data_IF_561894453695
#
_entry.id   IF_561894453695
#
_cell.length_a   1.000
_cell.length_b   1.000
_cell.length_c   1.000
_cell.angle_alpha   90.00
_cell.angle_beta   90.00
_cell.angle_gamma   90.00
#
_symmetry.space_group_name_H-M   'P 1'
#
loop_
_entity.id
_entity.type
_entity.pdbx_description
1 polymer ?
#
# COMPACT_ATOMS: atom_id res chain seq x y z
N UNK A 1 9.44 2.74 30.18
CA UNK A 1 9.53 3.30 28.96
C UNK A 1 9.56 1.69 27.94
N UNK A 2 8.28 1.34 27.16
CA UNK A 2 8.07 0.50 26.48
C UNK A 2 9.04 0.59 25.20
N UNK A 3 9.49 -0.33 24.76
CA UNK A 3 9.86 -0.10 23.45
C UNK A 3 9.14 0.14 22.05
N UNK A 4 8.99 1.26 21.42
CA UNK A 4 8.22 0.91 20.28
C UNK A 4 8.89 -0.09 19.51
N UNK A 5 8.28 -1.04 19.20
CA UNK A 5 8.54 -2.20 18.14
C UNK A 5 8.46 -1.57 17.21
N UNK A 6 9.48 -0.97 16.82
CA UNK A 6 9.96 -0.75 14.95
C UNK A 6 9.49 -1.60 14.16
N UNK A 7 8.40 -1.74 13.80
CA UNK A 7 8.11 -3.03 13.22
C UNK A 7 8.32 -2.64 11.89
N UNK A 8 8.87 -3.10 10.82
CA UNK A 8 9.14 -2.78 9.58
C UNK A 8 7.62 -2.02 8.76
N UNK A 9 7.89 -1.13 8.01
CA UNK A 9 6.53 -1.16 6.57
C UNK A 9 6.70 -2.23 6.22
N UNK A 10 5.33 -2.43 5.91
CA UNK A 10 4.81 -3.50 4.79
C UNK A 10 5.58 -2.87 3.32
N UNK A 11 6.30 -3.85 2.84
CA UNK A 11 7.14 -3.89 1.64
C UNK A 11 6.30 -3.81 0.49
N UNK A 12 6.11 -3.17 -0.35
CA UNK A 12 5.53 -2.68 -1.57
C UNK A 12 5.47 -3.76 -2.67
N UNK A 13 5.46 -4.66 -3.41
CA UNK A 13 5.68 -5.88 -4.35
C UNK A 13 5.06 -5.53 -5.74
N UNK A 14 5.71 -5.84 -6.61
CA UNK A 14 5.05 -6.00 -8.37
C UNK A 14 3.31 -6.99 -8.00
N UNK A 15 3.71 -7.43 -7.14
CA UNK A 15 2.10 -8.28 -6.88
C UNK A 15 1.15 -7.25 -6.84
N UNK A 16 1.66 -6.94 -6.01
CA UNK A 16 0.49 -5.27 -5.37
C UNK A 16 -0.03 -4.92 -6.00
N UNK A 17 0.87 -4.04 -7.08
CA UNK A 17 0.61 -3.24 -7.85
C UNK A 17 -0.16 -4.14 -9.89
N UNK A 18 0.22 -5.30 -9.64
CA UNK A 18 -0.35 -5.89 -10.73
C UNK A 18 -2.21 -6.35 -10.33
N UNK A 19 -2.38 -6.68 -9.03
CA UNK A 19 -3.14 -6.61 -8.31
C UNK A 19 -4.44 -5.17 -8.40
N UNK A 20 -4.00 -4.55 -8.09
CA UNK A 20 -4.13 -2.47 -8.38
C UNK A 20 -5.10 -2.50 -9.50
N UNK A 21 -3.92 -3.31 -10.12
CA UNK A 21 -4.60 -2.56 -11.90
C UNK A 21 -5.43 -3.64 -12.15
N UNK A 22 -5.17 -4.91 -11.80
CA UNK A 22 -6.51 -6.07 -12.56
C UNK A 22 -7.70 -6.04 -11.58
N UNK A 23 -7.85 -4.96 -10.22
CA UNK A 23 -9.18 -5.61 -9.52
C UNK A 23 -10.30 -4.88 -10.26
N UNK A 24 -11.31 -5.56 -10.05
CA UNK A 24 -12.59 -5.35 -10.24
C UNK A 24 -13.28 -4.63 -9.78
N UNK A 25 -12.65 -4.12 -8.25
CA UNK A 25 -13.75 -3.56 -7.64
C UNK A 25 -13.66 -1.81 -8.46
N UNK A 26 -15.01 -1.24 -7.67
CA UNK A 26 -15.19 0.30 -8.00
C UNK A 26 -14.07 1.04 -7.02
N UNK A 27 -13.51 1.71 -8.53
CA UNK A 27 -12.09 2.85 -7.73
C UNK A 27 -11.29 1.99 -7.08
N UNK A 28 -10.84 0.84 -7.29
CA UNK A 28 -9.85 0.20 -7.03
C UNK A 28 -8.14 1.22 -6.29
N UNK A 29 -8.11 0.76 -4.91
CA UNK A 29 -7.21 1.59 -4.31
C UNK A 29 -6.07 0.38 -3.40
N UNK A 30 -4.99 0.48 -3.27
CA UNK A 30 -4.19 0.27 -2.43
C UNK A 30 -3.44 0.39 -1.14
N UNK A 31 -4.08 0.28 -0.23
CA UNK A 31 -3.95 0.74 0.99
C UNK A 31 -3.10 0.38 2.04
N UNK A 32 -2.90 0.67 3.22
CA UNK A 32 -2.51 0.20 4.15
C UNK A 32 -3.48 -0.50 5.34
N UNK A 33 -3.67 -1.56 5.90
CA UNK A 33 -4.62 -2.56 6.86
C UNK A 33 -3.93 -2.83 8.02
N UNK A 34 -4.60 -2.44 8.74
CA UNK A 34 -4.18 -2.53 10.19
C UNK A 34 -4.73 -3.76 11.49
N UNK A 35 -3.71 -4.68 11.30
CA UNK A 35 -4.53 -6.15 12.27
C UNK A 35 -4.10 -5.98 13.72
N UNK A 36 -4.67 -7.01 14.20
CA UNK A 36 -4.00 -7.57 15.58
C UNK A 36 -2.96 -8.30 14.62
N UNK A 37 -1.58 -8.44 15.19
CA UNK A 37 -0.24 -9.40 14.75
C UNK A 37 -0.40 -10.36 15.85
N UNK A 38 0.54 -11.14 15.20
CA UNK A 38 0.95 -12.61 15.85
C UNK A 38 1.54 -12.47 17.32
N UNK A 39 2.02 -11.26 17.84
CA UNK A 39 2.68 -11.03 18.68
C UNK A 39 1.76 -10.11 19.64
N UNK A 40 0.56 -10.16 19.03
CA UNK A 40 -0.61 -9.09 19.88
C UNK A 40 -0.26 -7.40 20.02
N UNK A 41 0.51 -6.92 18.91
CA UNK A 41 0.73 -5.96 18.55
C UNK A 41 -0.34 -5.53 17.23
N UNK A 42 -0.13 -4.26 16.93
CA UNK A 42 -0.92 -4.19 15.53
C UNK A 42 0.32 -4.29 14.61
N UNK A 43 -0.21 -4.72 13.36
CA UNK A 43 0.25 -5.55 11.90
C UNK A 43 -0.23 -4.38 10.98
N UNK A 44 0.92 -3.86 10.21
CA UNK A 44 0.41 -2.98 9.32
C UNK A 44 0.63 -3.96 7.65
N UNK A 45 -0.21 -4.24 6.70
CA UNK A 45 -0.46 -5.24 5.55
C UNK A 45 -0.73 -3.83 4.49
N UNK A 46 -0.34 -4.41 3.13
CA UNK A 46 -0.87 -4.04 2.14
C UNK A 46 -2.00 -4.76 1.29
N UNK A 47 -3.05 -4.14 1.23
CA UNK A 47 -4.45 -4.74 0.57
C UNK A 47 -4.61 -3.69 -0.67
N UNK A 48 -5.71 -4.84 -1.63
CA UNK A 48 -6.40 -3.85 -2.60
C UNK A 48 -7.73 -3.61 -1.98
N UNK A 49 -8.59 -2.34 -2.01
CA UNK A 49 -9.99 -2.28 -2.19
C UNK A 49 -10.33 -1.54 -2.55
N UNK A 50 -12.25 -1.21 -2.93
CA UNK A 50 -13.03 -0.32 -2.81
C UNK A 50 -12.71 0.65 -2.15
N UNK A 51 -12.09 2.18 -2.97
CA UNK A 51 -11.89 3.25 -2.28
C UNK A 51 -13.01 3.49 -0.98
N UNK A 52 -13.89 3.22 -1.27
CA UNK A 52 -15.41 4.09 -0.75
C UNK A 52 -15.98 3.16 0.44
N UNK A 53 -15.44 1.74 0.82
CA UNK A 53 -14.68 0.99 1.49
C UNK A 53 -13.34 1.24 2.63
N UNK A 54 -12.68 1.56 2.75
CA UNK A 54 -11.49 2.59 3.01
C UNK A 54 -11.49 3.41 4.02
N UNK A 55 -10.84 3.85 5.18
CA UNK A 55 -10.23 4.93 5.34
C UNK A 55 -9.23 5.82 4.29
N UNK A 56 -9.53 6.68 4.24
CA UNK A 56 -9.15 7.50 3.10
C UNK A 56 -7.59 7.90 3.56
N UNK A 57 -7.49 8.34 5.00
CA UNK A 57 -5.92 8.22 5.23
C UNK A 57 -4.97 7.26 5.13
N UNK A 58 -5.02 6.08 4.88
CA UNK A 58 -4.75 4.77 5.13
C UNK A 58 -4.63 4.29 3.61
N UNK A 59 -5.08 5.15 2.60
CA UNK A 59 -5.31 5.35 0.92
C UNK A 59 -3.31 5.16 0.52
N UNK A 60 -2.60 4.46 0.13
CA UNK A 60 -1.35 4.75 -0.18
C UNK A 60 -1.37 4.85 -1.73
N UNK A 61 -2.04 4.62 -2.96
CA UNK A 61 -2.42 4.53 -4.43
C UNK A 61 -3.06 4.38 -4.72
N UNK A 62 -4.13 5.13 -5.95
CA UNK A 62 -5.25 4.53 -6.82
C UNK A 62 -4.79 4.10 -7.79
N UNK A 63 -5.69 2.94 -8.73
CA UNK A 63 -5.38 2.37 -10.00
C UNK A 63 -5.30 3.79 -10.64
N UNK A 64 -6.24 5.17 -10.72
CA UNK A 64 -6.40 5.89 -11.91
C UNK A 64 -4.92 6.69 -11.50
N UNK A 65 -4.25 6.98 -10.48
CA UNK A 65 -2.65 6.97 -10.29
C UNK A 65 -1.50 6.31 -10.81
N UNK A 66 -2.35 5.01 -10.66
CA UNK A 66 -1.14 4.21 -11.14
C UNK A 66 -0.81 4.17 -12.46
N UNK A 67 -2.38 3.76 -13.20
CA UNK A 67 -2.46 4.14 -14.83
C UNK A 67 -1.74 5.42 -15.29
N UNK A 68 -1.86 6.47 -14.63
CA UNK A 68 -1.54 7.76 -15.02
C UNK A 68 0.22 7.81 -15.21
N UNK A 69 0.60 7.35 -14.11
CA UNK A 69 2.25 6.94 -13.87
C UNK A 69 2.56 5.75 -14.55
N UNK A 70 2.48 4.65 -14.76
CA UNK A 70 2.59 4.13 -15.72
C UNK A 70 2.56 3.59 -17.17
N UNK A 71 1.27 4.23 -17.32
CA UNK A 71 0.35 4.15 -18.57
C UNK A 71 -0.47 2.59 -18.35
N UNK A 72 -1.52 2.14 -19.31
CA UNK A 72 -2.28 1.74 -19.86
C UNK A 72 -2.06 -0.19 -19.69
N UNK A 73 -0.85 -0.44 -20.18
CA UNK A 73 -0.24 -1.68 -20.07
C UNK A 73 1.26 -1.91 -19.49
N UNK A 74 1.28 -1.50 -18.19
CA UNK A 74 2.59 -1.93 -17.68
C UNK A 74 3.51 -2.98 -17.52
N UNK A 75 4.58 -2.94 -18.17
CA UNK A 75 5.56 -4.09 -17.57
C UNK A 75 5.48 -4.18 -16.12
N UNK A 76 6.67 -5.60 -15.96
CA UNK A 76 6.83 -6.04 -15.05
C UNK A 76 8.47 -4.92 -14.29
N UNK A 77 9.31 -4.49 -15.25
CA UNK A 77 10.19 -3.72 -15.04
C UNK A 77 9.64 -2.30 -14.76
N UNK A 78 8.76 -1.40 -15.56
CA UNK A 78 7.80 -0.48 -15.16
C UNK A 78 7.53 -0.51 -14.40
N UNK A 79 6.82 -1.69 -13.58
CA UNK A 79 6.19 -1.19 -12.15
C UNK A 79 7.34 -1.65 -10.94
N UNK A 80 8.01 -2.55 -11.26
CA UNK A 80 9.47 -2.34 -10.57
C UNK A 80 10.14 -1.18 -10.28
N UNK A 81 10.54 -0.59 -11.24
CA UNK A 81 11.27 0.68 -11.09
C UNK A 81 10.30 1.96 -10.23
N UNK A 82 8.88 1.71 -10.48
CA UNK A 82 7.92 2.86 -9.86
C UNK A 82 8.07 2.22 -8.28
N UNK A 83 8.04 1.08 -7.66
CA UNK A 83 7.94 0.47 -5.91
C UNK A 83 8.68 1.25 -5.38
N UNK A 84 9.70 1.64 -5.57
CA UNK A 84 10.58 2.28 -4.50
C UNK A 84 9.48 3.85 -4.20
N UNK A 85 9.31 4.50 -5.29
CA UNK A 85 8.14 6.11 -5.18
C UNK A 85 6.83 5.31 -3.89
N UNK A 86 6.62 4.04 -4.46
CA UNK A 86 5.40 3.58 -3.83
C UNK A 86 5.86 3.54 -2.35
N UNK A 87 6.65 2.61 -2.31
CA UNK A 87 7.54 2.31 -0.97
C UNK A 87 7.21 3.74 0.11
N UNK A 88 8.14 4.92 -0.55
CA UNK A 88 8.29 6.22 0.21
C UNK A 88 7.08 6.68 0.87
N UNK A 89 5.71 6.76 -0.08
CA UNK A 89 4.46 6.64 0.33
C UNK A 89 3.71 5.78 1.77
N UNK A 90 4.35 4.56 1.54
CA UNK A 90 4.22 3.69 2.98
C UNK A 90 4.79 3.85 4.11
N UNK A 91 6.28 4.30 4.21
CA UNK A 91 6.94 4.23 4.77
C UNK A 91 6.83 5.74 5.59
N UNK A 92 6.55 6.69 4.88
CA UNK A 92 5.95 8.17 5.31
C UNK A 92 4.26 7.82 6.20
N UNK A 93 3.58 6.98 5.72
CA UNK A 93 2.38 6.91 6.50
C UNK A 93 2.38 6.37 7.37
N UNK A 94 3.07 5.07 7.83
CA UNK A 94 3.74 4.50 9.14
C UNK A 94 4.10 5.44 10.19
N UNK A 95 5.37 6.44 9.69
CA UNK A 95 6.41 7.42 10.49
C UNK A 95 5.43 8.29 11.12
N UNK A 96 4.36 8.18 10.33
CA UNK A 96 3.28 9.68 11.50
C UNK A 96 2.41 8.95 12.15
N UNK A 97 2.37 7.65 11.83
CA UNK A 97 0.98 7.03 12.68
C UNK A 97 2.03 6.39 14.32
N UNK A 98 3.55 6.93 14.25
CA UNK A 98 4.07 6.73 15.44
C UNK A 98 4.54 5.16 16.02
N UNK A 99 3.90 4.41 14.98
CA UNK A 99 4.87 2.70 14.66
C UNK A 99 6.10 2.99 14.85
#
# INVERSE_FOLDING_TARGET
MEPTVDRPAPQVTVADIRTLLGSSAELPVLYIHYGPGDDGGTEAELDVWAAGLVYQPDIVLTRATALDLLGEEPTSETIAAFLPKVQKSVDQMISVRGM
#
